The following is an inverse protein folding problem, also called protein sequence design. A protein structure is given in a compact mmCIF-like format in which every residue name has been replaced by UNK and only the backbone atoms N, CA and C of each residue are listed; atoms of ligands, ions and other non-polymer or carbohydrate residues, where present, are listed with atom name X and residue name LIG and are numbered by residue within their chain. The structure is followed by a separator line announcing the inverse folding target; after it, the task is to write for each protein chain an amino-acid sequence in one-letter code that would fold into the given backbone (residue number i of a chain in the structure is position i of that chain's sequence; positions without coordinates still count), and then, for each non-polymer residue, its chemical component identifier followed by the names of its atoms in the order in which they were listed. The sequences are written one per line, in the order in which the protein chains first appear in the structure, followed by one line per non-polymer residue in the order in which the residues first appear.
data_IF_474777378336
#
_entry.id   IF_474777378336
#
_cell.length_a   1.000
_cell.length_b   1.000
_cell.length_c   1.000
_cell.angle_alpha   90.00
_cell.angle_beta   90.00
_cell.angle_gamma   90.00
#
_symmetry.space_group_name_H-M   'P 1'
#
loop_
_entity.id
_entity.type
_entity.pdbx_description
1 polymer ?
#
# COMPACT_ATOMS: atom_id res chain seq x y z
N UNK A 1 -25.29 -9.67 5.60
CA UNK A 1 -25.42 -9.27 7.00
C UNK A 1 -24.81 -7.62 6.88
N UNK A 2 -23.77 -7.35 5.78
CA UNK A 2 -23.33 -5.97 6.16
C UNK A 2 -23.47 -5.60 4.99
N UNK A 3 -24.79 -5.33 3.90
CA UNK A 3 -25.99 -5.72 4.29
C UNK A 3 -26.33 -6.44 2.83
N UNK A 4 -25.22 -7.07 2.06
CA UNK A 4 -24.96 -6.89 0.39
C UNK A 4 -24.06 -6.29 0.54
N UNK A 5 -23.61 -5.71 -0.51
CA UNK A 5 -21.68 -5.33 -0.83
C UNK A 5 -21.55 -4.28 -1.32
N UNK A 6 -21.93 -3.02 -1.79
CA UNK A 6 -23.79 -2.87 -0.82
C UNK A 6 -24.98 -3.37 -1.97
N UNK A 7 -25.07 -2.61 -2.82
CA UNK A 7 -26.23 -2.70 -3.56
C UNK A 7 -25.56 -3.22 -5.31
N UNK A 8 -25.02 -4.29 -5.39
CA UNK A 8 -24.87 -4.67 -6.53
C UNK A 8 -24.18 -6.52 -6.65
N UNK A 9 -24.56 -7.59 -7.23
CA UNK A 9 -24.51 -8.76 -7.43
C UNK A 9 -24.62 -9.55 -6.37
N UNK A 10 -24.18 -10.51 -6.41
CA UNK A 10 -24.96 -11.93 -5.67
C UNK A 10 -23.92 -12.35 -5.27
N UNK A 11 -22.94 -12.09 -4.90
CA UNK A 11 -21.24 -12.57 -5.23
C UNK A 11 -20.55 -12.72 -3.92
N UNK A 12 -19.73 -13.68 -3.62
CA UNK A 12 -18.66 -13.38 -2.48
C UNK A 12 -17.49 -12.45 -2.92
N UNK A 13 -16.95 -11.59 -2.33
CA UNK A 13 -15.28 -10.70 -2.64
C UNK A 13 -14.16 -11.63 -2.92
N UNK A 14 -13.04 -11.26 -3.26
CA UNK A 14 -11.84 -12.00 -2.69
C UNK A 14 -11.65 -11.70 -1.17
N UNK A 15 -11.22 -12.76 -0.71
CA UNK A 15 -10.84 -13.03 1.03
C UNK A 15 -10.74 -11.98 1.63
N UNK A 16 -9.44 -11.39 1.12
CA UNK A 16 -8.83 -10.25 1.87
C UNK A 16 -9.82 -9.11 1.70
N UNK A 17 -10.78 -8.90 1.50
CA UNK A 17 -11.86 -7.87 1.99
C UNK A 17 -12.31 -7.21 2.92
N UNK A 18 -11.79 -8.39 4.05
CA UNK A 18 -12.07 -8.23 5.54
C UNK A 18 -10.68 -7.11 6.06
N UNK A 19 -9.46 -7.27 5.51
CA UNK A 19 -8.83 -6.40 5.83
C UNK A 19 -9.31 -4.48 5.56
N UNK A 20 -10.18 -4.50 4.26
CA UNK A 20 -10.20 -3.41 3.44
C UNK A 20 -11.12 -2.83 4.60
N UNK A 21 -12.67 -4.06 5.39
CA UNK A 21 -13.19 -3.38 5.96
C UNK A 21 -12.23 -3.35 7.31
N UNK A 22 -11.82 -4.23 8.07
CA UNK A 22 -10.89 -3.79 8.87
C UNK A 22 -10.41 -2.59 8.89
N UNK A 23 -9.52 -2.16 8.14
CA UNK A 23 -9.18 -0.90 7.82
C UNK A 23 -9.93 0.76 7.49
N UNK A 24 -10.79 0.41 7.10
CA UNK A 24 -12.00 1.53 7.31
C UNK A 24 -12.82 1.37 8.10
N UNK A 25 -13.30 0.32 9.02
CA UNK A 25 -13.96 0.28 9.88
C UNK A 25 -12.91 0.71 11.70
N UNK A 26 -11.92 0.09 11.22
CA UNK A 26 -10.69 0.88 12.44
C UNK A 26 -10.53 2.32 12.26
N UNK A 27 -10.12 2.39 11.39
CA UNK A 27 -9.99 4.24 10.92
C UNK A 27 -10.92 4.99 11.17
N UNK A 28 -12.21 4.36 11.33
CA UNK A 28 -13.55 5.26 11.84
C UNK A 28 -13.55 5.13 13.56
N UNK A 29 -13.42 4.03 14.22
CA UNK A 29 -13.05 3.96 14.79
C UNK A 29 -11.80 4.82 16.19
N UNK A 30 -10.98 4.52 15.21
CA UNK A 30 -9.56 5.69 15.63
C UNK A 30 -10.30 7.19 15.85
N UNK A 31 -10.31 7.24 15.21
CA UNK A 31 -10.78 8.92 14.40
C UNK A 31 -12.12 9.40 16.07
N UNK A 32 -13.08 8.60 15.73
CA UNK A 32 -13.95 8.74 17.00
C UNK A 32 -12.96 9.27 18.18
N UNK A 33 -12.47 8.26 18.49
CA UNK A 33 -11.45 7.76 20.17
C UNK A 33 -10.94 9.06 20.44
N UNK A 34 -10.09 9.31 18.74
CA UNK A 34 -8.93 10.67 18.91
C UNK A 34 -9.96 11.87 18.89
N UNK A 35 -11.34 12.05 18.25
CA UNK A 35 -11.84 13.12 18.65
C UNK A 35 -12.43 13.81 20.16
N UNK A 36 -12.99 12.04 20.49
CA UNK A 36 -13.80 11.93 21.96
C UNK A 36 -12.88 12.81 22.96
N UNK A 37 -11.34 12.73 22.87
CA UNK A 37 -10.52 12.94 24.14
C UNK A 37 -10.35 12.54 25.21
N UNK A 38 -10.14 12.17 26.59
CA UNK A 38 -10.09 11.32 27.87
C UNK A 38 -9.21 10.12 27.58
N UNK A 39 -8.61 9.72 26.37
CA UNK A 39 -7.51 8.47 26.57
C UNK A 39 -6.38 8.72 27.09
N UNK A 40 -5.54 7.68 27.19
CA UNK A 40 -4.65 7.11 28.13
C UNK A 40 -3.31 7.88 27.03
N UNK A 41 -2.42 7.98 27.36
CA UNK A 41 -1.31 8.41 26.56
C UNK A 41 -0.78 7.48 25.30
N UNK A 42 -0.83 5.80 25.66
CA UNK A 42 -0.77 4.48 24.55
C UNK A 42 -1.96 4.39 23.76
N UNK A 43 -2.99 4.74 24.15
CA UNK A 43 -3.95 4.51 23.57
C UNK A 43 -4.66 5.43 22.77
N UNK A 44 -3.93 7.29 23.19
CA UNK A 44 -4.12 8.07 21.94
C UNK A 44 -2.98 7.70 20.36
N UNK A 45 -2.02 6.95 21.04
CA UNK A 45 -0.81 6.72 19.83
C UNK A 45 -1.42 5.66 19.46
N UNK A 46 -1.84 4.89 20.01
CA UNK A 46 -2.65 3.37 19.17
C UNK A 46 -3.45 3.89 18.31
N UNK A 47 -4.62 4.78 18.41
CA UNK A 47 -5.41 5.10 17.44
C UNK A 47 -4.50 6.04 16.55
N UNK A 48 -3.62 7.06 16.87
CA UNK A 48 -3.19 7.44 16.17
C UNK A 48 -1.95 6.63 14.76
N UNK A 49 -1.55 5.85 15.30
CA UNK A 49 -0.96 4.68 14.54
C UNK A 49 -1.92 3.88 13.81
N UNK A 50 -3.27 3.28 13.94
CA UNK A 50 -3.99 3.08 13.31
C UNK A 50 -4.28 3.95 11.94
N UNK A 51 -4.83 4.95 12.81
CA UNK A 51 -5.77 6.11 11.84
C UNK A 51 -4.75 6.01 10.51
N UNK A 52 -3.20 6.64 10.64
CA UNK A 52 -2.25 7.37 9.89
C UNK A 52 -1.73 6.34 9.33
N UNK A 53 -1.70 4.86 9.37
CA UNK A 53 -0.93 3.90 9.21
C UNK A 53 -1.68 2.73 9.01
N UNK A 54 -2.36 2.23 9.85
CA UNK A 54 -3.49 1.00 9.58
C UNK A 54 -4.40 0.82 8.73
N UNK A 55 -4.93 2.31 8.47
CA UNK A 55 -6.22 2.64 7.65
C UNK A 55 -5.88 2.48 6.02
N UNK A 56 -4.55 3.09 5.50
CA UNK A 56 -4.17 2.82 4.18
C UNK A 56 -3.40 1.28 4.37
N UNK A 57 -2.41 0.49 5.47
CA UNK A 57 -1.57 -0.56 5.12
C UNK A 57 -2.92 -1.41 5.06
N UNK A 58 -4.14 -1.43 5.63
CA UNK A 58 -4.59 -2.86 5.72
C UNK A 58 -5.65 -3.01 4.00
N UNK A 59 -6.17 -2.20 3.70
CA UNK A 59 -6.55 -2.18 2.02
C UNK A 59 -5.40 -2.53 1.39
N UNK A 60 -4.81 -2.26 1.58
CA UNK A 60 -3.07 -2.69 0.85
C UNK A 60 -3.08 -3.58 0.80
N UNK A 61 -2.99 -4.73 1.64
CA UNK A 61 -2.87 -6.09 2.28
C UNK A 61 -3.33 -7.01 1.85
N UNK A 62 -5.15 -6.05 1.82
CA UNK A 62 -6.63 -7.10 1.55
C UNK A 62 -6.86 -7.50 0.04
N UNK A 63 -5.92 -5.72 -1.08
CA UNK A 63 -6.96 -5.86 -1.92
C UNK A 63 -5.52 -6.72 -2.81
N UNK A 64 -4.01 -6.35 -2.37
CA UNK A 64 -2.90 -6.49 -2.89
C UNK A 64 -2.46 -8.10 -3.42
N UNK A 65 -3.34 -9.41 -2.69
CA UNK A 65 -3.19 -10.88 -2.94
C UNK A 65 -4.15 -11.15 -4.34
N UNK A 66 -5.36 -10.13 -4.50
CA UNK A 66 -5.80 -10.35 -5.75
C UNK A 66 -5.51 -9.36 -6.79
N UNK A 67 -4.60 -8.64 -6.92
CA UNK A 67 -3.79 -7.47 -7.66
C UNK A 67 -2.46 -7.54 -8.21
N UNK A 68 -1.82 -8.27 -7.15
CA UNK A 68 -0.29 -8.03 -7.69
C UNK A 68 0.01 -9.28 -8.66
N UNK A 69 -0.61 -10.36 -8.31
CA UNK A 69 -0.38 -11.39 -8.97
C UNK A 69 -0.42 -11.09 -10.79
N UNK A 70 -1.41 -10.31 -11.07
CA UNK A 70 -1.67 -9.95 -12.27
C UNK A 70 -0.70 -9.06 -13.26
N UNK A 71 -0.19 -8.15 -12.13
CA UNK A 71 1.51 -7.30 -12.45
C UNK A 71 2.54 -8.41 -13.05
N UNK A 72 2.50 -9.76 -12.81
CA UNK A 72 2.91 -10.35 -13.46
C UNK A 72 3.10 -11.84 -14.11
N UNK A 73 1.69 -11.64 -14.73
CA UNK A 73 1.11 -12.11 -15.60
C UNK A 73 0.40 -13.54 -15.47
N UNK A 74 0.36 -13.86 -13.60
CA UNK A 74 -0.21 -14.72 -12.94
C UNK A 74 -1.61 -14.63 -12.46
N UNK A 75 -2.42 -15.85 -12.70
CA UNK A 75 -3.83 -15.24 -11.79
C UNK A 75 -4.00 -15.23 -10.02
N UNK A 76 -4.50 -15.16 -9.73
CA UNK A 76 -4.49 -14.76 -7.81
C UNK A 76 -4.98 -15.96 -7.42
N UNK A 77 -4.51 -16.22 -5.98
CA UNK A 77 -5.22 -17.43 -5.09
C UNK A 77 -6.45 -16.64 -4.17
N UNK A 78 -6.54 -15.46 -4.67
CA UNK A 78 -7.93 -14.58 -3.80
C UNK A 78 -8.99 -14.57 -4.67
N UNK A 79 -8.24 -15.09 -6.34
CA UNK A 79 -10.20 -14.67 -7.10
C UNK A 79 -10.28 -16.41 -7.16
N UNK A 80 -11.65 -16.30 -6.88
CA UNK A 80 -12.86 -17.59 -6.92
C UNK A 80 -13.29 -16.84 -7.77
N UNK A 81 -14.73 -18.39 -8.09
CA UNK A 81 -15.35 -18.03 -9.07
C UNK A 81 -17.09 -17.66 -8.19
N UNK A 82 -17.76 -17.02 -9.60
CA UNK A 82 -18.49 -16.06 -9.14
C UNK A 82 -19.65 -17.01 -8.45
N UNK A 83 -20.54 -16.56 -7.48
CA UNK A 83 -20.99 -17.10 -6.66
C UNK A 83 -21.47 -16.67 -5.01
N UNK A 84 -22.78 -17.16 -4.63
CA UNK A 84 -23.66 -16.42 -3.43
C UNK A 84 -22.87 -17.10 -1.91
N UNK A 85 -22.59 -17.49 -2.07
CA UNK A 85 -21.87 -18.87 -0.93
C UNK A 85 -20.62 -19.00 -1.00
N UNK A 86 -19.71 -18.87 -0.07
CA UNK A 86 -18.05 -18.36 0.04
C UNK A 86 -17.39 -19.89 -0.49
N UNK A 87 -16.52 -20.28 -1.56
CA UNK A 87 -16.46 -20.86 -2.25
C UNK A 87 -15.36 -21.96 -1.21
N UNK A 88 -14.71 -23.38 -1.81
CA UNK A 88 -13.87 -24.05 -1.02
C UNK A 88 -12.87 -23.60 -1.01
N UNK A 89 -12.45 -23.27 0.27
CA UNK A 89 -10.88 -22.45 0.56
C UNK A 89 -11.07 -21.17 0.91
N UNK A 90 -12.09 -20.55 0.73
CA UNK A 90 -12.52 -19.03 0.48
C UNK A 90 -12.05 -18.41 2.39
N UNK A 91 -12.56 -19.22 2.99
CA UNK A 91 -12.90 -19.03 4.25
C UNK A 91 -11.21 -19.10 4.76
N UNK A 92 -10.38 -20.30 4.04
CA UNK A 92 -8.91 -20.66 4.49
C UNK A 92 -8.07 -18.76 4.81
N UNK A 93 -8.66 -18.44 3.16
CA UNK A 93 -7.63 -17.16 3.30
C UNK A 93 -8.41 -15.93 3.89
N UNK A 94 -9.69 -16.21 3.93
CA UNK A 94 -10.28 -15.00 4.71
C UNK A 94 -9.50 -15.61 6.22
N UNK A 95 -9.09 -16.06 6.68
CA UNK A 95 -8.72 -16.67 8.32
C UNK A 95 -6.89 -15.78 7.63
N UNK A 96 -6.83 -16.02 7.27
CA UNK A 96 -5.31 -15.86 6.73
C UNK A 96 -4.82 -14.74 6.77
N UNK A 97 -5.75 -13.95 5.73
CA UNK A 97 -5.40 -12.63 5.54
C UNK A 97 -6.07 -11.82 7.38
N UNK A 98 -7.30 -12.34 7.54
CA UNK A 98 -7.41 -11.54 8.96
C UNK A 98 -6.26 -11.83 10.55
N UNK A 99 -5.70 -12.98 10.18
CA UNK A 99 -4.23 -13.10 11.00
C UNK A 99 -3.53 -12.17 10.68
N UNK A 100 -2.97 -12.03 9.69
CA UNK A 100 -1.93 -11.15 9.02
C UNK A 100 -2.18 -9.70 9.29
N UNK A 101 -3.27 -9.18 9.38
CA UNK A 101 -3.88 -7.60 9.58
C UNK A 101 -3.89 -7.75 10.80
N UNK A 102 -4.23 -8.81 11.86
CA UNK A 102 -4.24 -8.49 13.42
C UNK A 102 -2.59 -8.72 13.90
N UNK A 103 -1.98 -9.24 13.20
CA UNK A 103 -0.49 -9.08 13.35
C UNK A 103 -0.01 -7.57 13.49
N UNK A 104 -0.61 -6.94 12.05
CA UNK A 104 -0.23 -5.53 12.02
C UNK A 104 -0.37 -4.74 13.37
N UNK A 105 -1.98 -5.10 13.50
CA UNK A 105 -2.71 -4.25 14.93
C UNK A 105 -2.02 -4.25 16.04
N UNK A 106 -1.65 -5.57 16.28
CA UNK A 106 -0.62 -6.18 17.39
C UNK A 106 0.78 -4.96 17.25
N UNK A 107 1.43 -4.70 16.33
CA UNK A 107 2.26 -3.83 16.13
C UNK A 107 2.01 -2.55 16.42
N UNK A 108 1.20 -1.71 16.27
CA UNK A 108 0.63 -0.57 16.70
C UNK A 108 0.29 -1.08 17.80
N UNK A 109 -0.15 -1.20 18.73
CA UNK A 109 -0.39 -1.51 20.05
C UNK A 109 1.26 -2.18 20.98
N UNK A 110 1.85 -2.73 20.54
CA UNK A 110 3.83 -3.07 20.63
C UNK A 110 3.93 -1.70 20.53
N UNK A 111 3.74 -0.65 20.03
CA UNK A 111 4.70 0.47 19.62
C UNK A 111 4.26 1.79 20.63
N UNK A 112 2.77 1.67 20.58
CA UNK A 112 1.90 2.34 21.67
C UNK A 112 2.56 2.05 23.48
N UNK A 113 3.44 0.93 23.13
CA UNK A 113 3.44 0.80 24.64
C UNK A 113 5.20 0.90 25.07
N UNK A 114 5.85 1.59 24.14
CA UNK A 114 7.23 1.86 24.48
C UNK A 114 7.78 0.63 23.70
N UNK A 115 7.37 -0.08 23.12
CA UNK A 115 8.20 -1.18 22.18
C UNK A 115 8.30 -0.73 20.77
N UNK A 116 8.79 0.17 20.40
CA UNK A 116 8.84 1.05 18.89
C UNK A 116 9.30 0.02 17.83
N UNK A 117 10.93 -0.13 18.45
CA UNK A 117 11.80 -1.13 17.30
C UNK A 117 10.81 -2.72 17.20
N UNK A 118 10.60 -3.20 18.39
CA UNK A 118 9.59 -4.34 17.91
C UNK A 118 8.06 -4.77 17.01
N UNK A 119 7.45 -3.03 17.66
CA UNK A 119 6.34 -2.97 16.62
C UNK A 119 6.46 -2.83 15.18
N UNK A 120 7.59 -2.19 14.78
CA UNK A 120 8.14 -1.87 13.46
C UNK A 120 8.38 -2.76 13.18
N UNK A 121 9.39 -3.48 13.44
CA UNK A 121 9.82 -4.73 13.25
C UNK A 121 8.67 -5.68 12.85
N UNK A 122 7.77 -6.09 13.56
CA UNK A 122 6.63 -6.84 13.50
C UNK A 122 5.56 -6.33 11.96
N UNK A 123 5.70 -5.32 12.23
CA UNK A 123 4.61 -5.01 10.91
C UNK A 123 5.68 -4.82 9.26
N UNK A 124 6.72 -5.08 9.71
CA UNK A 124 7.84 -5.11 8.31
C UNK A 124 7.92 -6.87 7.98
N UNK A 125 7.94 -7.34 9.25
CA UNK A 125 8.15 -9.45 8.54
C UNK A 125 6.35 -9.49 8.05
N UNK A 126 5.55 -8.89 9.07
CA UNK A 126 4.07 -9.54 8.49
C UNK A 126 3.97 -9.31 7.21
N UNK A 127 4.03 -7.94 6.51
CA UNK A 127 4.19 -7.17 5.35
C UNK A 127 5.05 -8.24 4.63
N UNK A 128 5.97 -8.64 4.60
CA UNK A 128 7.30 -9.37 3.47
C UNK A 128 6.83 -10.79 3.93
N UNK A 129 6.49 -11.04 5.02
CA UNK A 129 5.91 -12.69 4.46
C UNK A 129 4.27 -13.17 4.17
N UNK A 130 3.60 -12.29 4.35
CA UNK A 130 2.33 -12.10 3.47
C UNK A 130 2.35 -11.92 2.59
N UNK A 131 3.26 -10.96 1.80
CA UNK A 131 3.57 -10.73 -0.01
C UNK A 131 4.47 -11.73 -0.47
N UNK A 132 5.28 -12.43 0.30
CA UNK A 132 6.11 -13.76 -0.05
C UNK A 132 4.99 -14.66 -0.08
N UNK A 133 4.03 -15.19 0.50
CA UNK A 133 3.44 -15.98 0.51
C UNK A 133 2.31 -16.54 -0.70
N UNK A 134 1.77 -14.24 -0.59
CA UNK A 134 0.72 -14.86 -1.75
C UNK A 134 0.84 -13.87 -2.49
N UNK A 135 1.91 -13.40 -3.30
CA UNK A 135 2.50 -13.11 -4.46
C UNK A 135 4.28 -13.44 -4.63
N UNK A 136 4.40 -14.61 -4.16
CA UNK A 136 5.77 -15.19 -4.49
C UNK A 136 6.57 -14.76 -5.88
N UNK A 137 5.39 -14.79 -6.94
CA UNK A 137 6.18 -14.09 -8.23
C UNK A 137 6.93 -13.32 -8.29
N UNK A 138 6.40 -11.84 -7.21
CA UNK A 138 7.15 -10.85 -6.90
C UNK A 138 8.39 -10.81 -6.78
N UNK A 139 9.22 -12.12 -6.86
CA UNK A 139 10.20 -12.64 -6.68
C UNK A 139 10.98 -13.08 -7.89
N UNK A 140 10.26 -13.38 -8.70
CA UNK A 140 9.66 -14.32 -9.76
C UNK A 140 9.79 -14.53 -11.12
N UNK A 141 9.48 -12.84 -10.83
CA UNK A 141 8.49 -12.74 -12.38
C UNK A 141 9.38 -12.42 -14.07
N UNK A 142 8.92 -13.55 -14.95
CA UNK A 142 9.90 -13.88 -16.46
C UNK A 142 10.05 -12.95 -17.04
N UNK A 143 9.36 -11.57 -16.96
CA UNK A 143 9.78 -10.53 -17.95
C UNK A 143 9.60 -9.46 -16.99
N UNK A 144 10.85 -8.36 -17.04
CA UNK A 144 10.34 -6.97 -15.61
C UNK A 144 9.58 -6.02 -17.17
N UNK A 145 8.87 -6.27 -16.55
CA UNK A 145 7.53 -4.79 -16.76
C UNK A 145 7.98 -3.45 -16.10
N UNK A 146 7.49 -2.47 -16.32
CA UNK A 146 7.69 -1.03 -15.34
C UNK A 146 6.66 -0.84 -14.03
N UNK A 147 5.78 -1.80 -14.74
CA UNK A 147 4.43 -1.47 -13.59
C UNK A 147 4.58 -3.01 -12.48
N UNK A 148 5.35 -3.49 -12.65
CA UNK A 148 5.14 -4.74 -12.10
C UNK A 148 6.55 -4.11 -11.25
N UNK A 149 7.58 -3.57 -11.95
CA UNK A 149 8.82 -3.42 -11.23
C UNK A 149 8.63 -1.96 -9.98
N UNK A 150 7.84 -1.49 -10.14
CA UNK A 150 7.16 -0.08 -9.53
C UNK A 150 6.46 -0.40 -8.20
N UNK A 151 5.85 -1.78 -7.99
CA UNK A 151 5.41 -2.60 -7.61
C UNK A 151 6.71 -2.96 -6.59
N UNK A 152 7.26 -3.58 -7.42
CA UNK A 152 8.54 -3.91 -6.40
C UNK A 152 8.95 -3.05 -5.57
N UNK A 153 9.82 -2.06 -6.03
CA UNK A 153 10.04 -0.83 -5.58
C UNK A 153 9.14 -0.04 -4.33
N UNK A 154 7.95 -0.47 -4.76
CA UNK A 154 6.82 0.27 -3.42
C UNK A 154 7.01 -0.85 -2.57
N UNK A 155 6.64 -2.17 -2.61
CA UNK A 155 7.19 -3.29 -1.44
C UNK A 155 8.69 -3.04 -0.63
N UNK A 156 9.40 -3.05 -0.84
CA UNK A 156 10.96 -2.78 -0.86
C UNK A 156 11.02 -1.56 0.20
N UNK A 157 10.43 -0.59 -0.10
CA UNK A 157 10.39 1.11 0.64
C UNK A 157 9.19 0.89 1.77
N UNK A 158 8.33 -0.11 1.67
CA UNK A 158 7.32 -0.28 2.67
C UNK A 158 8.07 -1.03 3.70
N UNK A 159 8.93 -2.18 3.70
CA UNK A 159 9.08 -3.14 4.37
C UNK A 159 10.58 -2.36 4.80
N UNK A 160 11.46 -1.53 4.05
CA UNK A 160 12.27 -0.72 4.16
C UNK A 160 12.15 0.48 5.67
N UNK A 161 10.86 1.50 5.01
CA UNK A 161 10.61 2.39 6.09
C UNK A 161 10.26 2.35 7.10
N UNK A 162 9.81 0.89 7.41
CA UNK A 162 9.42 0.12 8.93
C UNK A 162 10.65 -0.02 9.85
N UNK A 163 11.80 -1.22 9.13
CA UNK A 163 13.02 -1.29 8.91
C UNK A 163 13.87 0.17 9.67
N UNK A 164 14.24 0.95 8.74
CA UNK A 164 14.77 2.05 8.99
C UNK A 164 14.22 3.35 10.31
N UNK A 165 12.45 3.05 10.32
CA UNK A 165 12.41 3.59 11.61
C UNK A 165 12.34 2.92 12.83
N UNK A 166 12.69 1.20 12.84
CA UNK A 166 13.17 0.77 14.18
C UNK A 166 14.33 0.88 14.45
N UNK A 167 15.34 0.76 13.45
CA UNK A 167 16.74 1.21 13.79
C UNK A 167 17.75 2.63 14.15
N UNK A 168 16.40 3.17 13.81
CA UNK A 168 16.66 4.98 14.14
C UNK A 168 15.47 5.21 14.31
N UNK A 169 15.45 5.48 15.53
CA UNK A 169 14.27 6.31 16.21
C UNK A 169 14.54 7.87 15.83
N UNK A 170 15.41 8.13 16.20
CA UNK A 170 15.48 9.74 16.14
C UNK A 170 15.24 9.92 14.12
N UNK A 171 15.55 9.50 13.65
CA UNK A 171 15.01 9.32 12.23
C UNK A 171 13.47 8.86 11.47
N UNK A 172 12.95 8.27 12.94
CA UNK A 172 11.93 7.44 12.49
C UNK A 172 10.12 8.37 11.24
N UNK A 173 10.33 9.65 11.44
CA UNK A 173 9.64 10.56 10.33
C UNK A 173 9.89 10.37 9.09
N UNK A 174 11.18 10.30 8.99
CA UNK A 174 12.00 10.69 7.78
C UNK A 174 11.93 9.13 7.19
N UNK A 175 12.12 7.87 8.20
CA UNK A 175 12.10 6.50 7.51
C UNK A 175 10.52 6.32 7.21
N UNK A 176 9.75 6.94 7.97
CA UNK A 176 8.46 6.76 7.53
C UNK A 176 7.71 7.04 6.21
N UNK A 177 8.51 8.33 5.51
CA UNK A 177 8.15 8.71 4.26
C UNK A 177 8.58 7.61 3.24
N UNK A 178 9.54 6.60 3.39
CA UNK A 178 9.88 5.70 2.36
C UNK A 178 8.71 4.68 2.38
N UNK A 179 8.32 4.24 3.47
CA UNK A 179 6.76 3.71 4.11
C UNK A 179 5.20 4.15 3.10
N UNK A 180 5.30 5.82 3.33
CA UNK A 180 4.54 6.37 3.07
C UNK A 180 4.41 6.75 1.14
N UNK A 181 5.66 7.33 0.66
CA UNK A 181 5.88 8.23 -0.32
C UNK A 181 6.28 6.89 -1.23
N UNK A 182 7.10 6.45 -0.95
CA UNK A 182 7.77 5.27 -2.29
C UNK A 182 7.17 3.95 -1.61
N UNK A 183 6.52 3.79 -0.44
CA UNK A 183 5.86 2.52 -0.71
C UNK A 183 4.68 2.93 -0.90
N UNK A 184 3.30 3.32 0.02
CA UNK A 184 2.21 3.18 -0.25
C UNK A 184 1.89 4.35 -1.40
N UNK A 185 2.45 5.19 -1.58
CA UNK A 185 2.01 6.36 -2.99
C UNK A 185 2.94 5.74 -3.97
N UNK A 186 3.36 5.19 -4.10
CA UNK A 186 3.82 4.37 -5.36
C UNK A 186 3.30 3.26 -6.03
N UNK A 187 2.68 2.18 -4.80
CA UNK A 187 2.16 0.97 -5.28
C UNK A 187 0.53 1.67 -5.98
N UNK A 188 -0.16 3.25 -4.64
CA UNK A 188 -1.38 3.71 -5.53
C UNK A 188 -1.00 4.04 -6.97
N UNK A 189 -0.03 4.37 -7.13
CA UNK A 189 0.23 5.52 -8.58
C UNK A 189 0.46 4.21 -9.77
N UNK A 190 1.12 2.89 -9.22
CA UNK A 190 1.45 1.64 -10.28
C UNK A 190 -0.03 0.82 -10.11
N UNK A 191 -1.01 1.00 -9.39
CA UNK A 191 -2.47 0.24 -9.32
C UNK A 191 -3.42 1.11 -9.93
N UNK A 192 -3.47 2.63 -9.81
CA UNK A 192 -4.47 3.16 -10.44
C UNK A 192 -3.68 3.20 -12.09
N UNK A 193 -2.69 3.56 -12.78
CA UNK A 193 -1.87 3.19 -13.87
C UNK A 193 -2.29 1.40 -14.60
N UNK A 194 -2.18 0.51 -13.51
CA UNK A 194 -3.25 -0.73 -13.87
C UNK A 194 -4.67 -0.44 -14.80
N UNK A 195 -5.06 0.30 -13.46
CA UNK A 195 -7.04 0.02 -13.64
C UNK A 195 -6.81 1.02 -14.68
N UNK A 196 -6.17 2.37 -15.31
CA UNK A 196 -6.63 3.38 -16.13
C UNK A 196 -6.68 2.55 -17.63
N UNK A 197 -4.84 2.27 -17.18
CA UNK A 197 -4.73 1.51 -18.85
C UNK A 197 -5.45 0.25 -19.12
N UNK A 198 -6.15 -0.47 -17.94
CA UNK A 198 -6.74 -1.31 -18.80
C UNK A 198 -8.30 -1.30 -19.11
N UNK A 199 -8.68 -0.42 -18.11
CA UNK A 199 -9.97 0.05 -18.87
C UNK A 199 -10.10 1.11 -20.41
N UNK A 200 -8.71 1.43 -20.50
CA UNK A 200 -8.45 2.03 -21.76
C UNK A 200 -7.95 1.12 -22.80
N UNK A 201 -8.59 -0.14 -23.08
CA UNK A 201 -8.20 -1.27 -23.54
C UNK A 201 -6.25 -1.75 -23.89
N UNK A 202 -5.38 -0.96 -23.29
CA UNK A 202 -4.14 -0.55 -23.33
C UNK A 202 -3.69 -1.88 -22.44
N UNK A 203 -3.81 -2.79 -22.66
CA UNK A 203 -3.14 -3.87 -22.21
C UNK A 203 -1.66 -4.36 -22.88
N UNK A 204 -1.48 -3.68 -24.02
CA UNK A 204 0.10 -3.63 -23.89
C UNK A 204 1.11 -2.70 -23.53
N UNK A 205 0.55 -1.95 -23.02
CA UNK A 205 1.39 -0.84 -22.45
C UNK A 205 1.88 -1.23 -21.20
N UNK A 206 1.13 -2.63 -20.88
CA UNK A 206 1.18 -2.52 -19.16
C UNK A 206 2.49 -3.93 -19.53
N UNK A 207 2.48 -4.36 -20.05
CA UNK A 207 3.60 -5.60 -20.55
C UNK A 207 4.58 -5.08 -21.18
N UNK A 208 4.57 -3.63 -21.59
CA UNK A 208 5.85 -3.05 -22.47
C UNK A 208 6.75 -2.24 -20.88
N UNK A 209 7.68 -1.51 -21.29
CA UNK A 209 8.57 -0.36 -20.76
C UNK A 209 8.36 0.81 -20.77
N UNK A 210 7.35 1.47 -19.54
CA UNK A 210 7.07 2.39 -19.52
C UNK A 210 7.84 4.05 -19.36
N UNK A 211 8.41 4.45 -20.32
CA UNK A 211 9.35 5.42 -19.92
C UNK A 211 8.94 6.57 -18.95
N UNK A 212 8.06 6.89 -19.06
CA UNK A 212 7.51 8.29 -18.28
C UNK A 212 6.81 7.73 -16.53
N UNK A 213 6.62 5.96 -16.54
CA UNK A 213 6.50 5.66 -15.31
C UNK A 213 7.96 5.33 -14.28
N UNK A 214 8.72 5.05 -15.31
CA UNK A 214 10.17 4.83 -14.32
C UNK A 214 10.15 6.49 -13.84
N UNK A 215 10.41 7.53 -14.46
CA UNK A 215 10.46 8.37 -14.02
C UNK A 215 9.62 8.90 -12.72
N UNK A 216 7.97 8.65 -12.69
CA UNK A 216 7.51 8.75 -11.54
C UNK A 216 8.23 7.86 -10.46
N UNK A 217 8.58 6.73 -10.71
CA UNK A 217 8.97 5.65 -9.63
C UNK A 217 10.12 6.25 -9.41
N UNK A 218 11.28 7.11 -10.09
CA UNK A 218 12.42 7.95 -9.40
C UNK A 218 12.29 8.74 -8.53
N UNK A 219 10.90 9.33 -9.07
CA UNK A 219 10.65 10.55 -8.07
C UNK A 219 10.11 10.53 -7.28
N UNK A 220 9.39 9.65 -6.68
CA UNK A 220 8.70 9.16 -5.80
C UNK A 220 9.74 8.60 -4.71
N UNK A 221 10.67 7.99 -5.05
CA UNK A 221 11.67 6.91 -4.37
C UNK A 221 12.95 8.39 -3.91
N UNK A 222 13.34 9.52 -4.75
CA UNK A 222 13.83 10.27 -4.57
C UNK A 222 13.30 11.38 -3.62
N UNK A 223 12.20 11.73 -3.76
CA UNK A 223 11.10 12.61 -2.50
C UNK A 223 11.48 11.74 -1.30
N UNK A 224 11.53 10.51 -1.64
CA UNK A 224 11.00 9.74 0.17
C UNK A 224 12.92 9.60 0.79
N UNK A 225 13.32 9.43 -0.17
CA UNK A 225 15.03 9.64 0.41
C UNK A 225 15.73 10.44 0.74
N UNK A 226 14.96 11.67 -0.15
CA UNK A 226 16.00 13.39 0.37
C UNK A 226 15.14 13.70 1.46
N UNK A 227 13.72 13.29 1.81
CA UNK A 227 12.50 13.24 3.13
C UNK A 227 13.34 12.55 4.18
N UNK A 228 13.88 11.59 4.48
CA UNK A 228 14.79 10.59 4.83
C UNK A 228 16.28 10.94 5.44
N UNK A 229 16.87 11.57 4.38
CA UNK A 229 18.40 12.07 4.82
C UNK A 229 18.65 13.26 5.80
N UNK A 230 17.33 14.24 5.41
CA UNK A 230 16.58 14.89 6.08
C UNK A 230 16.95 15.31 7.99
N UNK A 231 16.34 14.16 8.44
CA UNK A 231 16.85 14.18 9.66
C UNK A 231 17.95 13.29 10.43
N UNK A 232 18.79 13.06 8.90
CA UNK A 232 19.96 13.04 9.35
C UNK A 232 21.41 13.98 9.65
N UNK A 233 20.83 15.37 9.06
CA UNK A 233 21.38 16.28 8.80
C UNK A 233 20.92 17.73 9.10
N UNK A 234 21.03 18.15 10.33
CA UNK A 234 19.80 19.18 10.31
C UNK A 234 20.26 20.54 9.77
N UNK A 235 21.73 20.71 9.08
CA UNK A 235 22.25 21.81 8.25
C UNK A 235 21.30 22.33 7.12
N UNK A 236 20.61 20.79 6.20
CA UNK A 236 19.61 20.77 5.06
C UNK A 236 18.35 20.56 5.16
N UNK A 237 18.22 20.57 6.45
CA UNK A 237 16.57 19.89 6.72
C UNK A 237 15.77 20.86 5.73
N UNK A 238 15.61 22.02 6.06
CA UNK A 238 14.46 23.25 4.92
C UNK A 238 15.03 22.60 3.53
N UNK A 239 16.28 22.76 3.19
CA UNK A 239 16.33 22.74 1.55
C UNK A 239 15.49 21.16 0.87
N UNK A 240 15.72 20.36 1.64
CA UNK A 240 15.66 18.71 1.61
C UNK A 240 14.10 18.49 1.85
N UNK A 241 13.69 19.23 2.38
CA UNK A 241 11.88 19.16 2.49
C UNK A 241 11.41 20.05 1.26
N UNK A 242 12.11 21.01 0.77
CA UNK A 242 11.57 21.54 -0.29
C UNK A 242 12.13 20.54 -1.51
N UNK A 243 13.16 20.25 -1.94
CA UNK A 243 13.40 19.72 -2.60
C UNK A 243 12.40 17.95 -2.90
N UNK A 244 12.07 17.69 -1.82
CA UNK A 244 11.71 16.12 -1.55
C UNK A 244 10.38 16.54 -2.21
N UNK A 245 9.30 17.65 -1.67
CA UNK A 245 8.10 18.00 -2.03
C UNK A 245 8.12 18.33 -3.62
N UNK A 246 9.24 19.25 -4.21
CA UNK A 246 9.19 19.52 -5.47
C UNK A 246 9.10 18.00 -6.12
N UNK A 247 9.77 16.86 -5.88
CA UNK A 247 10.20 15.66 -6.36
C UNK A 247 8.98 15.02 -6.39
N UNK A 248 7.94 14.94 -5.19
CA UNK A 248 7.07 14.25 -5.40
C UNK A 248 5.95 15.14 -6.51
N UNK A 249 6.19 16.31 -5.95
CA UNK A 249 4.59 17.22 -7.21
C UNK A 249 5.05 16.81 -8.68
N UNK A 250 6.09 16.89 -9.18
CA UNK A 250 6.87 16.72 -10.46
C UNK A 250 6.43 15.36 -10.47
N UNK A 251 6.13 14.04 -9.66
CA UNK A 251 6.30 13.06 -9.92
C UNK A 251 4.53 12.53 -10.34
N UNK A 252 3.61 13.07 -9.43
CA UNK A 252 2.43 13.10 -9.62
C UNK A 252 2.10 13.67 -10.95
N UNK A 253 2.92 14.90 -11.48
CA UNK A 253 2.38 16.03 -12.40
C UNK A 253 2.82 14.65 -13.80
N UNK A 254 3.48 14.14 -13.58
CA UNK A 254 4.11 13.57 -14.80
C UNK A 254 3.39 12.57 -15.10
N UNK A 255 2.86 11.96 -14.07
CA UNK A 255 1.60 11.06 -14.00
C UNK A 255 0.72 11.70 -13.97
N UNK A 256 0.07 12.38 -14.02
CA UNK A 256 -1.49 13.01 -14.27
C UNK A 256 -1.29 13.38 -16.17
N UNK A 257 0.18 13.82 -16.22
CA UNK A 257 -0.11 14.62 -17.63
C UNK A 257 0.15 12.86 -18.64
N UNK A 258 0.57 11.77 -18.55
CA UNK A 258 0.85 10.84 -18.82
C UNK A 258 -0.84 9.83 -19.04
N UNK A 259 -1.74 10.23 -17.81
CA UNK A 259 -2.62 9.38 -18.05
C UNK A 259 -3.88 10.40 -18.25
N UNK A 260 -4.06 11.81 -18.48
CA UNK A 260 -5.24 12.73 -19.09
C UNK A 260 -5.73 12.21 -20.43
N UNK A 261 -4.70 11.93 -21.23
CA UNK A 261 -5.24 11.29 -22.25
C UNK A 261 -5.76 9.98 -22.29
N UNK A 262 -6.01 9.24 -21.31
CA UNK A 262 -6.52 7.70 -21.01
C UNK A 262 -7.89 7.80 -20.43
N UNK A 263 -8.00 9.33 -19.71
CA UNK A 263 -9.37 9.64 -18.82
C UNK A 263 -10.80 10.17 -19.81
N UNK A 264 -10.14 10.77 -21.04
CA UNK A 264 -10.78 11.49 -21.85
C UNK A 264 -11.35 10.83 -22.88
N UNK A 265 -10.73 9.64 -22.99
CA UNK A 265 -11.28 8.75 -24.78
C UNK A 265 -11.92 7.62 -24.18
N UNK A 266 -13.06 8.17 -25.38
CA UNK A 266 -14.54 7.13 -25.31
C UNK A 266 -14.54 6.00 -25.85
N UNK A 267 -15.63 4.92 -25.24
CA UNK A 267 -15.42 3.91 -25.90
C UNK A 267 -15.68 3.56 -27.21
N UNK A 268 -16.26 4.61 -27.49
CA UNK A 268 -16.29 4.83 -29.23
C UNK A 268 -15.31 4.63 -30.30
N UNK A 269 -14.29 3.94 -29.67
CA UNK A 269 -12.62 4.33 -30.09
C UNK A 269 -12.02 2.98 -30.06
N UNK A 270 -12.78 2.00 -30.10
CA UNK A 270 -11.97 0.94 -29.45
C UNK A 270 -12.62 -0.47 -30.38
#
# INVERSE_FOLDING_TARGET
LVTRWFLGAGDTPPPGFVLVMGGIVGGAVSAGMLANGGLSAPDWQAGRLFLLQGFPLLPVMGIGPYVLPRFFGHPSGHSFDESPTPPKGWMKRAAASAAAGSLVVAGFFWESRGHAAAGQLLRAVTILGWFAIETPWLRKARKPTTPGNAIRWAFASMVAGLVCAAFWPQARIGSLHLFFVAGLGLATVAVATRVVLGHAGRHDLLQKRIVWLRWVTGLLALAALTRMTSDFIPKVTVSHHIYAAWSWAAGCMVWLIAMARYFFRREEDS
#
